data_IF_663233862579
#
_entry.id   IF_663233862579
#
_cell.length_a   1.000
_cell.length_b   1.000
_cell.length_c   1.000
_cell.angle_alpha   90.00
_cell.angle_beta   90.00
_cell.angle_gamma   90.00
#
_symmetry.space_group_name_H-M   'P 1'
#
loop_
_entity.id
_entity.type
_entity.pdbx_description
1 polymer ?
#
# COMPACT_ATOMS: atom_id res chain seq x y z
N UNK A 1 -14.24 8.61 15.95
CA UNK A 1 -12.80 9.35 16.13
C UNK A 1 -11.85 8.26 15.57
N UNK A 2 -10.76 8.53 15.10
CA UNK A 2 -9.87 7.63 14.45
C UNK A 2 -8.70 7.04 15.75
N UNK A 3 -8.65 7.34 17.14
CA UNK A 3 -8.38 7.08 18.32
C UNK A 3 -9.27 6.99 18.95
N UNK A 4 -9.42 6.32 19.87
CA UNK A 4 -10.22 5.75 21.54
C UNK A 4 -9.67 5.75 22.75
N UNK A 5 -10.45 5.19 23.68
CA UNK A 5 -9.91 4.84 24.52
C UNK A 5 -9.34 3.44 25.15
N UNK A 6 -9.43 2.46 23.72
CA UNK A 6 -9.13 1.09 23.27
C UNK A 6 -7.97 1.11 22.84
N UNK A 7 -7.14 2.14 22.02
CA UNK A 7 -5.70 2.31 22.14
C UNK A 7 -5.14 3.13 23.25
N UNK A 8 -6.07 4.17 24.33
CA UNK A 8 -4.88 4.68 25.06
C UNK A 8 -4.86 3.26 26.00
N UNK A 9 -5.45 2.61 26.31
CA UNK A 9 -5.65 1.40 27.18
C UNK A 9 -4.55 0.96 27.07
N UNK A 10 -4.49 0.31 25.68
CA UNK A 10 -3.55 -0.41 25.07
C UNK A 10 -1.98 0.18 25.38
N UNK A 11 -1.58 0.99 24.87
CA UNK A 11 -0.73 2.34 25.43
C UNK A 11 -0.04 2.11 26.78
N UNK A 12 -0.93 2.67 27.33
CA UNK A 12 -1.08 2.49 28.85
C UNK A 12 -0.53 1.04 29.45
N UNK A 13 -1.09 -0.15 29.49
CA UNK A 13 -0.58 -0.98 29.37
C UNK A 13 1.42 -1.76 29.25
N UNK A 14 1.34 -1.08 28.05
CA UNK A 14 3.20 -1.15 27.35
C UNK A 14 3.65 -0.36 28.46
N UNK A 15 3.53 1.60 28.67
CA UNK A 15 4.06 1.91 29.55
C UNK A 15 4.28 1.31 31.04
N UNK A 16 3.34 0.42 31.64
CA UNK A 16 3.08 0.33 33.14
C UNK A 16 4.06 -1.20 32.87
N UNK A 17 4.23 -1.78 31.89
CA UNK A 17 4.95 -2.80 31.63
C UNK A 17 7.04 -2.40 31.85
N UNK A 18 6.81 -1.40 31.54
CA UNK A 18 8.49 -0.56 31.87
C UNK A 18 9.17 -1.15 30.46
N UNK A 19 8.68 -1.54 29.80
CA UNK A 19 9.18 -2.77 28.04
C UNK A 19 10.02 -3.94 28.90
N UNK A 20 9.76 -4.27 29.64
CA UNK A 20 10.60 -5.16 30.90
C UNK A 20 9.78 -6.47 29.65
N UNK A 21 10.77 -7.58 29.40
CA UNK A 21 10.49 -8.52 28.69
C UNK A 21 9.49 -9.60 29.24
N UNK A 22 9.60 -9.89 30.79
CA UNK A 22 8.65 -10.35 31.52
C UNK A 22 7.12 -10.05 31.86
N UNK A 23 6.65 -8.63 31.57
CA UNK A 23 5.88 -7.94 32.02
C UNK A 23 5.01 -7.54 30.38
N UNK A 24 5.82 -7.51 29.55
CA UNK A 24 5.75 -7.28 28.14
C UNK A 24 4.13 -7.39 27.68
N UNK A 25 3.11 -6.92 27.54
CA UNK A 25 2.17 -7.35 27.27
C UNK A 25 1.67 -7.61 25.61
N UNK A 26 2.61 -7.96 24.32
CA UNK A 26 3.01 -8.84 23.54
C UNK A 26 2.12 -8.02 22.57
N UNK A 27 1.82 -6.74 22.70
CA UNK A 27 1.24 -6.12 21.47
C UNK A 27 1.54 -6.51 19.92
N UNK A 28 2.68 -6.86 19.46
CA UNK A 28 3.33 -7.46 18.20
C UNK A 28 2.57 -8.21 17.99
N UNK A 29 3.35 -9.18 18.52
CA UNK A 29 2.34 -10.50 18.72
C UNK A 29 0.69 -10.89 18.55
N UNK A 30 -0.06 -9.73 19.58
CA UNK A 30 -1.44 -10.17 19.48
C UNK A 30 -1.85 -9.11 17.70
N UNK A 31 -1.18 -8.07 17.86
CA UNK A 31 -1.28 -7.46 16.29
C UNK A 31 -1.10 -8.35 14.69
N UNK A 32 -0.53 -8.93 15.29
CA UNK A 32 -0.03 -10.12 14.01
C UNK A 32 -0.99 -11.17 13.63
N UNK A 33 -1.45 -11.50 14.93
CA UNK A 33 -2.20 -12.24 14.80
C UNK A 33 -3.68 -11.90 14.34
N UNK A 34 -4.05 -11.14 14.97
CA UNK A 34 -5.13 -10.07 14.75
C UNK A 34 -5.11 -9.67 13.34
N UNK A 35 -4.38 -9.08 13.16
CA UNK A 35 -4.13 -9.08 11.38
C UNK A 35 -4.12 -10.32 10.36
N UNK A 36 -3.69 -11.11 10.57
CA UNK A 36 -3.86 -12.57 9.75
C UNK A 36 -5.02 -12.99 10.05
N UNK A 37 -6.19 -12.93 11.10
CA UNK A 37 -6.79 -12.90 10.61
C UNK A 37 -7.86 -12.62 9.98
N UNK A 38 -7.68 -11.25 10.16
CA UNK A 38 -8.35 -10.27 9.40
C UNK A 38 -8.22 -10.31 7.63
N UNK A 39 -7.18 -10.30 7.14
CA UNK A 39 -6.68 -10.84 5.74
C UNK A 39 -6.44 -12.13 5.86
N UNK A 40 -7.01 -13.01 6.52
CA UNK A 40 -7.09 -14.78 5.90
C UNK A 40 -5.54 -15.28 5.65
N UNK A 41 -4.97 -14.78 5.94
CA UNK A 41 -3.18 -15.23 5.89
C UNK A 41 -2.55 -16.14 7.12
N UNK A 42 -1.91 -16.91 7.16
CA UNK A 42 -1.10 -17.85 7.93
C UNK A 42 -0.42 -16.98 8.74
N UNK A 43 0.39 -16.03 8.14
CA UNK A 43 1.43 -15.35 9.30
C UNK A 43 1.52 -13.85 8.44
N UNK A 44 1.37 -12.90 9.56
CA UNK A 44 1.27 -11.58 9.52
C UNK A 44 2.84 -10.82 10.35
N UNK A 45 3.88 -9.97 9.80
CA UNK A 45 4.86 -9.17 10.28
C UNK A 45 4.57 -8.00 10.09
N UNK A 46 4.58 -7.50 11.66
CA UNK A 46 4.90 -6.38 11.60
C UNK A 46 6.58 -5.53 11.43
N UNK A 47 6.50 -4.24 10.49
CA UNK A 47 7.86 -3.51 10.50
C UNK A 47 7.44 -1.82 10.20
N UNK A 48 8.42 -0.70 10.67
CA UNK A 48 8.82 -0.12 10.74
C UNK A 48 8.12 0.64 10.10
N UNK A 49 7.39 0.46 8.45
CA UNK A 49 6.83 0.81 7.43
C UNK A 49 6.73 0.27 6.64
N UNK A 50 5.76 0.80 5.38
CA UNK A 50 5.40 0.08 4.72
C UNK A 50 6.59 -0.02 3.00
N UNK A 51 7.91 0.55 3.15
CA UNK A 51 8.52 0.37 1.80
C UNK A 51 9.55 -0.78 2.82
N UNK A 52 10.11 -0.86 4.04
CA UNK A 52 10.87 -1.73 4.87
C UNK A 52 10.06 -3.35 4.70
N UNK A 53 8.47 -3.25 4.21
CA UNK A 53 8.21 -4.77 4.23
C UNK A 53 8.24 -5.12 2.92
N UNK A 54 8.11 -4.39 1.57
CA UNK A 54 8.57 -4.63 0.52
C UNK A 54 9.93 -4.92 0.02
N UNK A 55 10.83 -4.38 0.57
CA UNK A 55 12.09 -4.47 0.52
C UNK A 55 12.28 -5.92 1.22
N UNK A 56 11.86 -6.26 2.17
CA UNK A 56 12.01 -7.24 2.78
C UNK A 56 11.43 -8.48 2.46
N UNK A 57 10.27 -8.70 1.33
CA UNK A 57 9.68 -9.42 0.90
C UNK A 57 10.21 -9.96 -0.26
N UNK A 58 10.91 -8.56 -1.26
CA UNK A 58 11.62 -8.60 -2.41
C UNK A 58 13.38 -9.39 -2.02
N UNK A 59 13.62 -9.23 -0.80
CA UNK A 59 15.26 -9.85 -0.33
C UNK A 59 14.82 -11.44 -0.16
N UNK A 60 13.57 -11.67 0.50
CA UNK A 60 13.27 -12.94 1.50
C UNK A 60 12.62 -13.77 0.11
N UNK A 61 12.20 -13.41 -0.91
CA UNK A 61 12.34 -14.12 -1.96
C UNK A 61 13.43 -14.66 -3.05
N UNK A 62 14.92 -13.97 -3.09
CA UNK A 62 16.04 -14.05 -3.53
C UNK A 62 16.07 -13.02 -4.70
N UNK A 63 15.49 -11.75 -4.77
CA UNK A 63 15.31 -10.97 -5.94
C UNK A 63 16.55 -9.98 -5.04
N UNK A 64 17.59 -9.75 -6.10
CA UNK A 64 18.74 -8.93 -5.60
C UNK A 64 19.46 -8.52 -7.66
N UNK A 65 20.85 -8.00 -7.17
CA UNK A 65 21.71 -7.83 -8.33
C UNK A 65 21.78 -8.49 -9.96
N UNK A 66 20.92 -7.69 -10.82
CA UNK A 66 20.89 -8.37 -11.82
C UNK A 66 19.57 -8.51 -12.26
N UNK A 67 18.73 -9.27 -11.26
CA UNK A 67 17.10 -9.49 -11.29
C UNK A 67 16.15 -7.91 -11.63
N UNK A 68 15.17 -7.92 -12.22
CA UNK A 68 14.31 -7.10 -12.53
C UNK A 68 13.11 -7.10 -12.31
N UNK A 69 12.46 -6.33 -11.67
CA UNK A 69 10.71 -6.44 -10.87
C UNK A 69 10.32 -5.38 -11.85
N UNK A 70 9.27 -5.79 -12.22
CA UNK A 70 8.09 -4.99 -12.89
C UNK A 70 6.78 -4.16 -11.94
N UNK A 71 6.91 -2.87 -11.91
CA UNK A 71 6.17 -2.13 -10.65
C UNK A 71 5.30 -0.86 -11.87
N UNK A 72 4.50 -0.50 -11.50
CA UNK A 72 3.50 0.64 -12.40
C UNK A 72 4.15 1.88 -11.78
N UNK A 73 4.17 2.97 -12.66
CA UNK A 73 4.28 4.11 -12.91
C UNK A 73 3.78 5.14 -11.70
N UNK A 74 2.39 5.05 -11.72
CA UNK A 74 1.16 5.65 -10.69
C UNK A 74 1.21 5.15 -9.49
N UNK A 75 2.02 5.41 -8.82
CA UNK A 75 1.96 5.40 -7.09
C UNK A 75 2.94 5.95 -6.73
N UNK A 76 3.09 5.74 -4.80
CA UNK A 76 4.25 6.12 -4.61
C UNK A 76 5.45 5.82 -4.68
N UNK A 77 6.66 6.43 -4.94
CA UNK A 77 7.71 5.86 -5.55
C UNK A 77 8.73 5.13 -4.31
N UNK A 78 7.96 4.36 -2.83
CA UNK A 78 8.18 3.56 -2.29
C UNK A 78 8.35 1.97 -3.25
N UNK A 79 7.31 2.07 -4.07
CA UNK A 79 7.05 0.74 -4.76
C UNK A 79 8.04 0.78 -6.02
N UNK A 80 8.81 1.41 -6.59
CA UNK A 80 9.75 1.72 -7.03
C UNK A 80 11.24 1.33 -6.45
N UNK A 81 11.44 2.24 -5.51
CA UNK A 81 12.51 2.44 -4.71
C UNK A 81 12.47 0.73 -3.42
N UNK A 82 11.98 0.40 -3.24
CA UNK A 82 12.08 -1.02 -2.53
C UNK A 82 12.91 -2.08 -3.49
N UNK A 83 12.48 -1.49 -4.76
CA UNK A 83 13.09 -2.87 -5.97
C UNK A 83 14.97 -2.22 -5.89
N UNK A 84 14.82 -1.00 -6.29
CA UNK A 84 16.41 -0.25 -6.02
C UNK A 84 17.12 -0.74 -4.42
N UNK A 85 16.28 -0.81 -3.29
CA UNK A 85 16.94 -1.04 -2.02
C UNK A 85 17.63 -2.67 -2.11
N UNK A 86 16.71 -3.03 -2.56
CA UNK A 86 16.78 -4.93 -3.04
C UNK A 86 18.06 -5.26 -3.70
N UNK A 87 18.64 -4.01 -4.83
CA UNK A 87 19.66 -4.29 -5.16
C UNK A 87 19.10 -4.58 -6.86
N UNK A 88 18.03 -4.69 -6.96
CA UNK A 88 17.26 -5.30 -8.34
C UNK A 88 16.93 -3.96 -8.83
N UNK A 89 16.58 -3.87 -10.58
CA UNK A 89 15.71 -2.96 -11.60
C UNK A 89 14.38 -2.99 -11.50
N UNK A 90 13.96 -1.76 -10.89
CA UNK A 90 12.65 -1.16 -11.66
C UNK A 90 12.16 -1.66 -13.14
N UNK A 91 11.03 -2.15 -13.48
CA UNK A 91 10.90 -2.10 -14.95
C UNK A 91 9.20 -1.74 -14.94
N UNK A 92 9.34 -0.77 -15.72
CA UNK A 92 7.51 0.02 -15.26
C UNK A 92 7.01 -0.28 -16.70
N UNK A 93 6.11 -0.93 -16.50
CA UNK A 93 4.71 -1.52 -17.28
C UNK A 93 3.54 -0.73 -17.10
N UNK A 94 2.46 -0.09 -17.60
CA UNK A 94 1.59 1.12 -17.85
C UNK A 94 0.45 0.06 -17.16
N UNK A 95 -0.57 1.23 -16.55
CA UNK A 95 -1.93 0.92 -16.25
C UNK A 95 -2.63 0.78 -16.97
N UNK A 96 -4.21 0.50 -16.66
CA UNK A 96 -5.23 -0.23 -17.16
C UNK A 96 -5.90 1.81 -16.97
N UNK A 97 -6.35 1.56 -18.10
CA UNK A 97 -6.81 3.16 -18.41
C UNK A 97 -8.52 3.46 -17.81
N UNK A 98 -9.14 2.35 -17.22
CA UNK A 98 -10.45 2.46 -16.18
C UNK A 98 -10.43 2.64 -15.11
N UNK A 99 -9.52 1.54 -14.71
CA UNK A 99 -9.26 1.17 -12.80
C UNK A 99 -7.85 1.54 -12.58
N UNK A 100 -7.05 1.99 -13.59
CA UNK A 100 -5.57 2.97 -13.41
C UNK A 100 -4.55 1.88 -12.50
N UNK A 101 -4.90 0.54 -12.30
CA UNK A 101 -4.47 -0.13 -11.61
C UNK A 101 -3.03 -0.96 -12.56
N UNK A 102 -2.24 -1.48 -11.85
CA UNK A 102 -1.68 -2.30 -13.26
C UNK A 102 -1.82 -3.00 -13.89
N UNK A 103 -1.70 -2.91 -15.61
CA UNK A 103 -2.15 -3.48 -16.23
C UNK A 103 -1.50 -4.85 -16.94
N UNK A 104 -2.22 -6.09 -16.89
CA UNK A 104 -1.18 -7.38 -16.90
C UNK A 104 -1.57 -7.17 -18.86
N UNK A 105 -1.41 -7.15 -19.66
CA UNK A 105 -1.36 -7.37 -20.90
C UNK A 105 0.00 -6.11 -20.95
N UNK A 106 0.42 -5.01 -20.30
CA UNK A 106 1.95 -4.25 -20.03
C UNK A 106 2.48 -5.17 -19.63
N UNK A 107 2.06 -5.52 -18.61
CA UNK A 107 3.30 -6.58 -17.93
C UNK A 107 3.78 -7.67 -18.56
N UNK A 108 2.85 -8.46 -19.32
CA UNK A 108 3.10 -9.96 -20.17
C UNK A 108 4.14 -9.01 -21.50
N UNK A 109 4.25 -8.04 -21.94
CA UNK A 109 4.90 -7.18 -22.79
C UNK A 109 6.14 -7.17 -22.23
N UNK A 110 6.07 -6.74 -21.04
CA UNK A 110 7.82 -6.21 -20.47
C UNK A 110 8.38 -7.30 -19.82
N UNK A 111 7.81 -8.85 -19.92
CA UNK A 111 8.79 -9.43 -19.07
C UNK A 111 10.30 -10.28 -19.49
N UNK A 112 11.10 -10.58 -19.36
CA UNK A 112 12.64 -10.65 -19.40
C UNK A 112 12.82 -11.81 -19.08
N UNK A 113 13.86 -12.24 -19.26
CA UNK A 113 14.70 -13.37 -18.44
C UNK A 113 15.23 -13.15 -17.19
N UNK A 114 15.08 -11.72 -16.85
CA UNK A 114 15.76 -11.48 -15.49
C UNK A 114 14.53 -10.81 -14.67
N UNK A 115 12.96 -10.85 -14.97
CA UNK A 115 12.19 -10.47 -14.10
C UNK A 115 12.10 -11.68 -12.95
N UNK A 116 12.10 -11.50 -11.85
CA UNK A 116 11.73 -12.37 -11.07
C UNK A 116 10.64 -11.80 -9.80
N UNK A 117 10.09 -10.36 -10.06
CA UNK A 117 9.06 -10.46 -9.35
C UNK A 117 7.92 -9.37 -10.03
N UNK A 118 6.81 -9.15 -9.77
CA UNK A 118 5.95 -7.65 -10.28
C UNK A 118 5.06 -7.33 -8.69
N UNK A 119 5.12 -6.31 -9.01
CA UNK A 119 4.91 -5.34 -7.68
C UNK A 119 3.24 -4.82 -8.37
N UNK A 120 1.88 -5.11 -8.31
CA UNK A 120 0.91 -4.66 -8.41
C UNK A 120 0.39 -4.10 -7.10
N UNK A 121 -0.12 -2.77 -7.34
CA UNK A 121 -1.04 -1.47 -6.44
C UNK A 121 -2.11 -1.82 -6.42
N UNK A 122 -2.75 -1.76 -5.08
CA UNK A 122 -4.16 -1.49 -4.89
C UNK A 122 -4.02 -0.21 -4.77
N UNK A 123 -4.57 0.70 -5.81
CA UNK A 123 -4.15 2.11 -6.30
C UNK A 123 -5.89 2.58 -5.99
N UNK A 124 -5.10 3.59 -4.88
CA UNK A 124 -6.46 4.33 -4.06
C UNK A 124 -7.46 3.64 -3.24
N UNK A 125 -6.97 2.43 -3.07
CA UNK A 125 -8.48 1.70 -2.36
C UNK A 125 -8.73 0.53 -3.71
N UNK A 126 -8.41 0.24 -4.75
CA UNK A 126 -9.02 -1.08 -5.49
C UNK A 126 -8.24 -1.64 -5.80
N UNK A 127 -8.35 -2.79 -5.49
CA UNK A 127 -7.72 -4.25 -5.86
C UNK A 127 -7.28 -4.41 -7.34
N UNK A 128 -6.07 -4.82 -7.41
CA UNK A 128 -5.44 -5.04 -9.00
C UNK A 128 -6.06 -6.17 -9.33
N UNK A 129 -6.06 -7.09 -10.72
CA UNK A 129 -6.21 -7.88 -11.39
C UNK A 129 -5.62 -8.80 -11.30
N UNK A 130 -5.85 -9.07 -9.65
CA UNK A 130 -4.66 -10.03 -9.20
C UNK A 130 -4.36 -11.44 -10.09
N UNK A 131 -5.78 -12.61 -9.92
CA UNK A 131 -5.91 -13.58 -11.25
C UNK A 131 -4.94 -13.72 -12.22
N UNK A 132 -5.15 -12.54 -13.07
CA UNK A 132 -4.25 -12.42 -14.63
C UNK A 132 -2.93 -12.53 -14.07
N UNK A 133 -2.66 -11.67 -13.20
CA UNK A 133 -1.04 -11.57 -12.62
C UNK A 133 -0.92 -12.99 -11.87
N UNK A 134 -1.48 -13.40 -11.41
CA UNK A 134 -0.86 -14.67 -10.81
C UNK A 134 -0.30 -15.60 -11.43
N UNK A 135 -1.81 -15.76 -12.85
CA UNK A 135 -1.27 -16.59 -14.07
C UNK A 135 -0.15 -16.52 -14.31
N UNK A 136 -0.08 -15.22 -14.94
CA UNK A 136 1.30 -14.77 -15.31
C UNK A 136 2.23 -15.58 -14.64
N UNK A 137 2.93 -15.12 -13.48
CA UNK A 137 3.65 -15.50 -12.60
C UNK A 137 3.60 -16.79 -12.43
N UNK A 138 2.59 -17.72 -12.24
CA UNK A 138 2.85 -18.81 -12.27
C UNK A 138 3.45 -19.62 -13.76
N UNK A 139 3.15 -19.17 -14.93
CA UNK A 139 4.05 -19.55 -16.08
C UNK A 139 5.16 -19.05 -16.24
N UNK A 140 5.20 -18.19 -15.56
CA UNK A 140 7.14 -17.64 -15.42
C UNK A 140 8.01 -17.91 -14.47
N UNK A 141 7.47 -18.49 -13.53
CA UNK A 141 7.71 -18.51 -12.34
C UNK A 141 7.93 -17.55 -11.39
N UNK A 142 7.17 -16.13 -11.16
CA UNK A 142 7.76 -15.06 -10.60
C UNK A 142 6.91 -14.77 -9.10
N UNK A 143 7.70 -14.06 -8.38
CA UNK A 143 7.10 -13.74 -7.24
C UNK A 143 6.08 -12.41 -7.34
N UNK A 144 4.88 -12.68 -6.93
CA UNK A 144 4.18 -11.73 -7.35
C UNK A 144 4.12 -10.83 -5.39
N UNK A 145 4.12 -9.68 -5.44
CA UNK A 145 4.01 -8.62 -3.70
C UNK A 145 3.11 -7.61 -4.36
N UNK A 146 2.14 -7.85 -3.78
CA UNK A 146 0.77 -7.02 -3.93
C UNK A 146 0.96 -5.92 -2.88
N UNK A 147 0.76 -4.31 -3.27
CA UNK A 147 1.32 -3.35 -2.79
C UNK A 147 -0.61 -2.85 -2.07
N UNK A 148 -0.57 -3.09 -0.88
CA UNK A 148 -1.76 -2.85 -0.43
C UNK A 148 -1.74 -1.80 0.73
N UNK A 149 -1.59 -1.05 0.50
CA UNK A 149 -0.58 0.54 1.46
C UNK A 149 -2.00 1.38 1.32
N UNK A 150 -2.85 1.11 0.76
CA UNK A 150 -3.86 1.92 -0.16
C UNK A 150 -5.51 1.21 0.23
N UNK A 151 -5.50 0.06 0.56
CA UNK A 151 -6.58 -0.66 0.46
C UNK A 151 -6.52 -1.65 1.47
N UNK A 152 -7.37 -1.27 2.82
CA UNK A 152 -8.02 -2.14 3.38
C UNK A 152 -9.46 -2.65 3.74
N UNK A 153 -9.56 -3.88 3.65
CA UNK A 153 -10.81 -4.40 3.49
C UNK A 153 -11.15 -4.10 1.79
N UNK A 154 -10.54 -3.71 0.89
CA UNK A 154 -10.90 -3.96 -0.31
C UNK A 154 -11.08 -5.94 -0.82
N UNK A 155 -12.26 -6.14 -1.83
CA UNK A 155 -12.03 -7.71 -1.81
C UNK A 155 -12.16 -7.34 -3.79
N UNK A 156 -11.52 -8.57 -4.04
CA UNK A 156 -11.38 -8.88 -5.96
C UNK A 156 -12.25 -10.34 -5.57
N UNK A 157 -13.16 -10.74 -6.79
CA UNK A 157 -14.33 -11.80 -6.67
C UNK A 157 -14.61 -12.70 -5.23
N UNK A 158 -15.02 -11.65 -4.16
CA UNK A 158 -15.40 -12.16 -2.62
C UNK A 158 -13.95 -12.50 -1.97
N UNK A 159 -12.49 -12.13 -2.14
CA UNK A 159 -11.42 -12.60 -1.57
C UNK A 159 -11.13 -11.02 -0.93
N UNK A 160 -10.45 -10.79 0.16
CA UNK A 160 -9.98 -9.53 0.47
C UNK A 160 -8.56 -9.44 0.03
N UNK A 161 -8.28 -8.16 -0.60
CA UNK A 161 -6.98 -7.82 -1.20
C UNK A 161 -5.87 -8.44 -0.17
N UNK A 162 -5.18 -8.76 -0.47
CA UNK A 162 -3.75 -8.96 0.30
C UNK A 162 -4.06 -10.60 1.00
N UNK A 163 -5.19 -11.56 -0.17
CA UNK A 163 -4.96 -12.86 0.46
C UNK A 163 -4.56 -13.81 -0.71
N UNK A 164 -4.44 -13.48 -2.19
CA UNK A 164 -3.85 -14.13 -3.36
C UNK A 164 -2.27 -14.07 -3.29
N UNK A 165 -2.10 -12.88 -3.50
CA UNK A 165 -0.32 -12.82 -3.63
C UNK A 165 0.30 -13.47 -2.80
N UNK A 166 1.22 -13.99 -3.15
CA UNK A 166 3.03 -14.68 -2.89
C UNK A 166 2.98 -14.02 -1.23
N UNK A 167 3.15 -12.90 -1.14
CA UNK A 167 2.91 -11.38 -0.04
C UNK A 167 2.39 -10.67 -0.59
N UNK A 168 1.64 -9.56 0.48
CA UNK A 168 1.29 -8.57 0.68
C UNK A 168 1.63 -7.71 1.99
N UNK A 169 1.19 -6.56 1.34
CA UNK A 169 2.66 -5.16 1.92
C UNK A 169 1.44 -3.93 2.48
N UNK A 170 1.51 -3.46 3.38
CA UNK A 170 0.19 -2.75 4.15
C UNK A 170 1.44 -1.63 4.90
N UNK A 171 0.63 -0.50 4.49
CA UNK A 171 1.07 0.49 5.21
C UNK A 171 0.30 1.51 6.33
N UNK A 172 1.24 1.83 7.45
CA UNK A 172 0.40 2.46 8.79
C UNK A 172 0.77 3.76 8.94
N UNK A 173 1.10 4.63 7.23
CA UNK A 173 1.39 5.89 7.92
C UNK A 173 0.06 7.01 7.98
N UNK A 174 0.41 7.77 8.39
CA UNK A 174 -0.63 9.03 9.35
C UNK A 174 -1.83 8.86 8.30
N UNK A 175 -1.67 9.46 7.10
CA UNK A 175 -3.13 8.86 6.26
C UNK A 175 -3.42 7.78 5.62
N UNK A 176 -3.08 6.75 6.11
CA UNK A 176 -3.67 5.21 5.62
C UNK A 176 -5.17 4.91 7.09
N UNK A 177 -5.92 3.91 6.21
CA UNK A 177 -7.37 3.60 7.16
C UNK A 177 -6.88 3.39 8.29
N UNK A 178 -5.65 2.63 8.52
CA UNK A 178 -5.68 2.76 10.22
C UNK A 178 -3.70 3.52 10.10
N UNK A 179 -3.79 3.73 11.52
CA UNK A 179 -2.37 4.35 11.69
C UNK A 179 -1.84 3.98 12.83
N UNK A 180 -0.39 4.50 13.07
CA UNK A 180 0.37 4.57 14.62
C UNK A 180 1.65 5.89 14.34
N UNK A 181 1.15 6.32 12.99
CA UNK A 181 2.32 7.27 12.67
C UNK A 181 2.98 6.58 11.40
N UNK A 182 3.80 6.02 11.86
CA UNK A 182 4.69 5.08 10.95
C UNK A 182 4.75 3.97 11.46
N UNK A 183 4.31 2.73 10.41
CA UNK A 183 4.35 1.51 10.47
C UNK A 183 4.08 0.65 9.08
N UNK A 184 4.50 -0.60 8.96
CA UNK A 184 3.98 -1.38 8.28
C UNK A 184 3.50 -3.17 8.87
N UNK A 185 3.06 -3.74 7.72
CA UNK A 185 3.04 -5.27 7.45
C UNK A 185 2.77 -5.84 6.30
N UNK A 186 3.59 -7.03 6.99
CA UNK A 186 3.50 -7.79 5.52
C UNK A 186 3.14 -9.26 5.84
N UNK A 187 1.80 -10.39 4.91
CA UNK A 187 1.06 -11.00 5.36
C UNK A 187 1.99 -11.81 4.57
N UNK A 188 1.58 -13.29 4.80
CA UNK A 188 2.36 -14.12 3.38
C UNK A 188 1.27 -15.96 4.16
N UNK A 189 1.24 -16.94 3.08
CA UNK A 189 0.77 -17.84 3.31
C UNK A 189 2.39 -19.31 3.79
N UNK A 190 3.08 -18.78 3.18
CA UNK A 190 4.47 -19.24 2.85
C UNK A 190 5.32 -19.22 4.51
N UNK A 191 5.78 -20.18 4.81
CA UNK A 191 6.06 -20.14 6.11
C UNK A 191 7.92 -19.84 5.93
N UNK A 192 8.56 -20.45 4.70
CA UNK A 192 9.94 -20.37 4.69
C UNK A 192 9.99 -18.40 4.24
N UNK A 193 9.14 -18.26 3.20
CA UNK A 193 9.13 -17.01 3.30
C UNK A 193 8.53 -15.84 4.16
N UNK A 194 7.94 -16.41 5.01
CA UNK A 194 7.21 -15.99 6.40
C UNK A 194 8.84 -15.88 7.22
N UNK A 195 9.75 -17.19 7.37
CA UNK A 195 10.93 -17.06 8.02
C UNK A 195 11.83 -16.04 7.16
N UNK A 196 11.88 -16.00 5.96
CA UNK A 196 13.14 -14.77 5.51
C UNK A 196 12.67 -13.30 5.81
N UNK A 197 11.51 -13.13 5.91
CA UNK A 197 11.45 -12.03 5.88
C UNK A 197 11.40 -11.39 7.50
N UNK A 198 10.94 -12.42 8.44
CA UNK A 198 11.45 -11.73 9.78
C UNK A 198 12.67 -11.92 9.91
N UNK A 199 13.46 -12.60 9.51
CA UNK A 199 14.79 -12.91 9.89
C UNK A 199 15.45 -11.06 8.99
N UNK A 200 14.99 -10.69 7.41
CA UNK A 200 15.17 -9.69 7.19
C UNK A 200 14.72 -7.96 8.15
N UNK A 201 13.86 -7.99 9.26
CA UNK A 201 13.52 -7.32 9.48
C UNK A 201 14.16 -7.02 11.18
N UNK A 202 14.98 -7.93 11.52
CA UNK A 202 15.35 -8.24 12.85
C UNK A 202 17.01 -9.02 12.96
N UNK A 203 17.61 -8.23 11.78
CA UNK A 203 19.08 -8.19 11.52
C UNK A 203 19.57 -9.74 11.56
N UNK A 204 19.08 -10.56 11.12
CA UNK A 204 19.34 -11.98 10.28
C UNK A 204 19.21 -13.15 11.63
N UNK A 205 18.57 -12.67 12.19
CA UNK A 205 19.26 -13.50 13.81
C UNK A 205 18.43 -14.97 13.32
N UNK A 206 18.99 -16.41 13.70
CA UNK A 206 18.98 -17.45 13.63
C UNK A 206 17.56 -17.91 14.40
N UNK A 207 17.37 -17.19 15.30
CA UNK A 207 15.91 -17.74 16.33
C UNK A 207 14.77 -17.18 16.20
N UNK A 208 14.83 -15.99 15.02
CA UNK A 208 13.44 -15.66 14.41
C UNK A 208 13.24 -16.88 13.47
N UNK A 209 11.36 -17.45 13.31
CA UNK A 209 11.04 -18.62 12.68
C UNK A 209 9.48 -17.19 11.90
N UNK A 210 9.16 -17.83 11.08
CA UNK A 210 7.73 -17.45 10.71
C UNK A 210 6.70 -16.77 11.04
N UNK A 211 6.41 -17.71 12.62
CA UNK A 211 5.48 -17.16 13.20
C UNK A 211 6.13 -16.14 14.60
N UNK A 212 5.13 -15.81 15.45
CA UNK A 212 5.21 -15.14 16.21
C UNK A 212 5.48 -16.02 17.44
N UNK A 213 6.25 -16.97 17.33
CA UNK A 213 6.47 -17.93 18.07
C UNK A 213 7.72 -17.84 19.16
N UNK A 214 8.29 -18.51 20.37
CA UNK A 214 9.24 -18.78 21.01
C UNK A 214 9.86 -19.37 19.79
N UNK A 215 11.85 -18.97 20.08
CA UNK A 215 12.86 -19.56 19.53
C UNK A 215 12.76 -20.88 20.08
N UNK A 216 13.05 -21.58 19.88
CA UNK A 216 13.91 -23.08 20.98
C UNK A 216 15.12 -22.96 21.49
N UNK A 217 15.75 -21.69 21.55
CA UNK A 217 17.21 -21.19 22.32
C UNK A 217 16.87 -21.07 23.41
N UNK A 218 17.20 -21.62 24.30
CA UNK A 218 17.57 -21.42 25.56
C UNK A 218 18.09 -19.74 26.21
N UNK A 219 18.33 -20.09 27.42
CA UNK A 219 19.10 -18.85 28.05
C UNK A 219 20.24 -19.44 28.06
N UNK A 220 20.72 -20.18 28.78
CA UNK A 220 21.80 -20.79 28.41
C UNK A 220 22.85 -20.49 26.71
N UNK A 221 21.80 -20.99 25.94
CA UNK A 221 22.71 -20.79 24.53
C UNK A 221 22.95 -19.32 24.47
N UNK A 222 22.03 -18.38 24.29
CA UNK A 222 22.11 -16.81 24.25
C UNK A 222 23.64 -16.31 25.22
N UNK A 223 23.05 -16.98 26.08
CA UNK A 223 24.77 -16.35 27.09
C UNK A 223 26.08 -16.93 26.67
N UNK A 224 25.53 -17.80 25.96
CA UNK A 224 27.02 -18.89 25.67
C UNK A 224 28.30 -17.89 24.73
N UNK A 225 29.26 -17.47 24.74
CA UNK A 225 30.07 -16.30 24.13
C UNK A 225 30.16 -16.89 22.28
N UNK A 226 30.10 -18.02 22.42
CA UNK A 226 30.35 -19.33 21.13
C UNK A 226 29.02 -18.81 20.22
N UNK A 227 28.14 -18.61 21.01
CA UNK A 227 27.18 -18.46 20.35
C UNK A 227 26.29 -17.70 18.81
N UNK A 228 26.40 -18.03 17.89
CA UNK A 228 26.05 -17.41 16.55
C UNK A 228 24.71 -16.76 16.31
N UNK A 229 24.54 -15.62 16.74
CA UNK A 229 23.25 -15.10 16.22
C UNK A 229 22.74 -14.58 14.83
N UNK A 230 23.42 -14.34 13.87
CA UNK A 230 23.27 -13.54 12.63
C UNK A 230 23.64 -15.26 11.10
N UNK A 231 22.58 -15.75 11.12
CA UNK A 231 22.99 -16.65 10.19
C UNK A 231 22.37 -15.82 8.06
N UNK A 232 21.77 -14.58 8.75
CA UNK A 232 21.92 -13.52 7.17
C UNK A 232 22.28 -12.07 7.50
N UNK A 233 22.71 -11.62 6.33
CA UNK A 233 22.73 -9.90 6.66
C UNK A 233 21.25 -9.36 6.83
N UNK A 234 20.87 -8.44 7.46
CA UNK A 234 19.29 -8.00 7.70
C UNK A 234 19.41 -6.72 8.30
N UNK A 235 18.11 -6.28 8.28
CA UNK A 235 17.99 -4.79 9.41
C UNK A 235 17.24 -4.74 10.47
N UNK A 236 17.51 -3.27 10.93
CA UNK A 236 16.34 -3.05 12.23
C UNK A 236 14.85 -2.53 11.52
N UNK A 237 14.10 -3.21 11.13
CA UNK A 237 12.72 -2.69 10.71
C UNK A 237 11.71 -3.01 11.86
N UNK A 238 11.86 -3.51 13.02
CA UNK A 238 10.81 -4.14 13.89
C UNK A 238 9.75 -2.75 14.35
N UNK A 239 8.73 -2.75 14.50
CA UNK A 239 7.97 -2.26 15.27
C UNK A 239 8.18 -2.29 16.52
N UNK A 240 7.86 -0.74 17.63
CA UNK A 240 8.17 -0.75 18.33
C UNK A 240 6.43 -1.51 19.08
N UNK A 241 6.43 -1.72 20.30
CA UNK A 241 5.49 -2.49 21.20
C UNK A 241 4.53 -1.23 21.21
N UNK A 242 4.69 0.18 21.52
CA UNK A 242 3.56 1.34 21.32
C UNK A 242 2.97 1.31 20.24
N UNK A 243 3.77 1.24 19.33
CA UNK A 243 3.00 1.10 17.66
C UNK A 243 1.90 0.23 17.42
N UNK A 244 2.31 -1.08 18.26
CA UNK A 244 1.70 -2.45 17.82
C UNK A 244 0.43 -1.85 18.83
N UNK A 245 0.48 -1.06 20.36
CA UNK A 245 -0.61 -1.02 20.91
C UNK A 245 -1.70 -0.72 20.62
N UNK A 246 -1.03 0.72 19.62
CA UNK A 246 -1.94 1.63 18.43
C UNK A 246 -3.04 0.74 17.37
N UNK A 247 -1.95 0.23 16.98
CA UNK A 247 -2.22 -0.10 15.85
C UNK A 247 -3.91 -1.66 15.54
N UNK A 248 -2.91 -2.23 17.31
CA UNK A 248 -4.35 -3.65 17.79
C UNK A 248 -5.55 -2.88 18.17
N UNK A 249 -5.40 -1.60 18.83
CA UNK A 249 -6.97 -1.06 18.79
C UNK A 249 -7.64 -0.74 17.49
N UNK A 250 -7.15 -0.09 16.69
CA UNK A 250 -7.46 0.11 15.15
C UNK A 250 -7.95 -0.83 14.34
N UNK A 251 -6.97 -2.23 14.51
CA UNK A 251 -7.37 -3.21 13.59
C UNK A 251 -8.69 -4.12 14.17
N UNK A 252 -8.61 -4.25 15.49
CA UNK A 252 -10.31 -4.29 16.53
C UNK A 252 -11.35 -3.55 15.85
N UNK A 253 -11.26 -2.51 15.17
CA UNK A 253 -12.32 -1.53 14.49
C UNK A 253 -11.90 -1.53 13.18
N UNK A 254 -11.61 -2.24 12.50
CA UNK A 254 -11.23 -1.61 11.04
C UNK A 254 -12.48 -1.79 10.19
N UNK A 255 -13.29 -2.55 10.14
CA UNK A 255 -14.25 -2.28 9.74
C UNK A 255 -15.25 -1.31 9.67
N UNK A 256 -15.23 -0.54 11.26
CA UNK A 256 -15.46 0.67 11.20
C UNK A 256 -15.47 1.77 10.51
N UNK A 257 -13.30 2.00 10.54
CA UNK A 257 -12.65 2.77 10.11
C UNK A 257 -12.81 3.12 8.71
N UNK A 258 -13.25 1.63 7.89
CA UNK A 258 -13.05 1.42 6.36
C UNK A 258 -14.44 2.07 5.94
N UNK A 259 -15.41 1.72 6.66
CA UNK A 259 -16.82 1.88 6.30
C UNK A 259 -16.92 3.44 6.36
N UNK A 260 -16.41 4.04 7.24
CA UNK A 260 -16.41 5.61 7.14
C UNK A 260 -15.93 6.83 6.01
N UNK A 261 -14.59 5.76 5.18
CA UNK A 261 -14.39 6.28 4.11
C UNK A 261 -15.35 5.81 2.79
N UNK A 262 -15.62 5.22 2.98
CA UNK A 262 -16.63 3.76 2.16
C UNK A 262 -18.21 5.21 2.34
N UNK A 263 -18.37 5.46 2.83
CA UNK A 263 -19.10 6.06 3.23
C UNK A 263 -18.98 7.54 2.89
N UNK A 264 -18.24 8.11 2.85
CA UNK A 264 -17.48 9.57 2.87
C UNK A 264 -17.67 9.74 1.13
N UNK A 265 -16.38 8.50 0.16
CA UNK A 265 -16.71 7.99 -1.24
C UNK A 265 -17.81 8.34 -1.71
N UNK A 266 -19.10 7.61 -0.80
CA UNK A 266 -20.17 7.29 -1.82
C UNK A 266 -21.05 8.89 -1.99
N UNK A 267 -20.82 9.57 -0.21
CA UNK A 267 -21.35 10.83 -0.40
C UNK A 267 -20.96 12.05 -1.87
N UNK A 268 -19.41 11.73 -2.14
CA UNK A 268 -18.85 12.04 -3.32
C UNK A 268 -19.48 12.03 -4.59
N UNK A 269 -19.80 10.51 -4.54
CA UNK A 269 -20.19 10.02 -5.56
C UNK A 269 -21.48 10.25 -6.12
N UNK A 270 -22.34 10.27 -5.27
CA UNK A 270 -23.85 11.12 -5.53
C UNK A 270 -23.28 12.48 -6.20
N UNK A 271 -22.72 13.47 -4.56
CA UNK A 271 -22.31 14.65 -5.89
C UNK A 271 -21.95 15.14 -7.06
N UNK A 272 -21.04 13.88 -7.68
CA UNK A 272 -21.30 13.97 -9.12
C UNK A 272 -22.14 13.17 -10.00
N UNK A 273 -23.42 13.37 -9.31
CA UNK A 273 -24.86 12.44 -10.04
C UNK A 273 -25.00 13.47 -11.30
N UNK A 274 -25.00 13.15 -12.81
CA UNK A 274 -25.57 14.03 -14.03
C UNK A 274 -23.56 14.93 -14.06
N UNK A 275 -22.98 14.61 -13.45
CA UNK A 275 -21.56 15.10 -14.31
C UNK A 275 -20.96 14.38 -15.18
N UNK A 276 -20.76 14.76 -16.15
CA UNK A 276 -19.27 13.83 -17.39
C UNK A 276 -18.27 13.88 -17.55
N UNK A 277 -17.65 14.81 -16.88
CA UNK A 277 -16.74 15.57 -17.62
C UNK A 277 -15.78 15.05 -15.89
N UNK A 278 -16.28 14.65 -14.83
CA UNK A 278 -14.90 14.89 -13.68
C UNK A 278 -15.65 12.73 -13.55
N UNK A 279 -15.03 11.97 -14.31
CA UNK A 279 -14.99 10.34 -13.92
C UNK A 279 -14.06 9.94 -12.75
N UNK A 280 -14.71 9.43 -12.35
CA UNK A 280 -14.83 8.68 -11.35
C UNK A 280 -13.82 7.33 -11.78
N UNK A 281 -13.02 6.61 -10.86
CA UNK A 281 -12.17 5.34 -11.24
C UNK A 281 -13.24 4.22 -10.97
N UNK A 282 -12.96 3.75 -12.00
CA UNK A 282 -13.59 2.47 -12.32
C UNK A 282 -13.56 1.89 -11.16
N UNK A 283 -14.66 0.71 -10.75
CA UNK A 283 -15.12 -0.39 -10.00
C UNK A 283 -15.53 -1.29 -10.81
N UNK A 284 -14.78 -2.54 -11.41
CA UNK A 284 -15.40 -3.25 -12.03
C UNK A 284 -16.35 -4.57 -11.34
N UNK A 285 -17.15 -4.98 -12.06
CA UNK A 285 -18.09 -5.89 -11.16
C UNK A 285 -17.01 -7.34 -10.67
N UNK A 286 -17.49 -7.49 -8.81
CA UNK A 286 -17.04 -8.34 -8.05
C UNK A 286 -15.69 -7.87 -7.68
N UNK A 287 -15.53 -6.46 -7.88
CA UNK A 287 -14.67 -5.25 -6.71
C UNK A 287 -14.90 -4.88 -5.49
N UNK A 288 -14.45 -4.51 -5.16
CA UNK A 288 -14.84 -3.59 -3.36
C UNK A 288 -14.46 -2.88 -3.28
N UNK A 289 -14.24 -1.69 -3.46
CA UNK A 289 -13.17 -0.46 -3.32
C UNK A 289 -13.43 -0.20 -1.74
N UNK A 290 -11.76 0.02 -1.55
CA UNK A 290 -11.88 0.35 0.17
C UNK A 290 -11.52 2.18 0.23
N UNK A 291 -11.58 2.47 -0.84
CA UNK A 291 -11.56 3.92 -0.71
C UNK A 291 -10.44 4.77 0.12
N UNK A 292 -9.26 4.46 0.04
CA UNK A 292 -8.38 5.76 0.57
C UNK A 292 -8.45 6.85 0.43
N UNK A 293 -8.37 7.56 -0.81
CA UNK A 293 -9.35 8.74 -0.99
C UNK A 293 -9.99 8.44 -2.19
N UNK A 294 -11.34 9.25 -2.74
CA UNK A 294 -12.11 8.89 -4.17
C UNK A 294 -11.28 9.99 -5.01
N UNK A 295 -11.33 9.23 -6.16
CA UNK A 295 -10.23 9.94 -7.14
C UNK A 295 -11.31 10.47 -8.20
N UNK A 296 -11.23 10.77 -8.97
CA UNK A 296 -12.21 11.32 -10.71
C UNK A 296 -10.66 11.80 -10.99
N UNK A 297 -10.76 11.33 -12.60
CA UNK A 297 -10.03 12.16 -13.55
C UNK A 297 -10.97 13.08 -14.40
N UNK A 298 -10.10 14.18 -15.01
CA UNK A 298 -10.98 15.09 -15.94
C UNK A 298 -10.99 14.61 -17.15
N UNK A 299 -12.56 15.02 -18.04
CA UNK A 299 -12.48 14.08 -19.50
C UNK A 299 -11.34 15.38 -19.79
N UNK A 300 -11.33 15.13 -21.23
CA UNK A 300 -10.74 15.54 -22.65
C UNK A 300 -11.14 16.62 -22.94
N UNK A 301 -12.50 16.62 -23.08
CA UNK A 301 -13.68 18.08 -23.12
C UNK A 301 -14.12 18.29 -21.78
N UNK A 302 -13.74 18.27 -20.60
CA UNK A 302 -13.62 19.20 -19.10
C UNK A 302 -14.12 20.63 -19.36
N UNK A 303 -14.73 21.33 -19.00
CA UNK A 303 -14.96 22.84 -18.98
C UNK A 303 -14.17 23.69 -18.05
N UNK A 304 -12.96 23.12 -17.76
CA UNK A 304 -12.09 23.72 -16.73
C UNK A 304 -10.46 22.92 -16.61
N UNK A 305 -9.59 23.30 -16.42
CA UNK A 305 -8.55 22.97 -16.14
C UNK A 305 -8.27 22.28 -14.52
N UNK A 306 -7.77 21.23 -13.91
CA UNK A 306 -7.16 21.20 -12.85
C UNK A 306 -6.86 22.16 -11.90
N UNK A 307 -6.00 23.47 -12.59
CA UNK A 307 -5.95 24.63 -11.18
C UNK A 307 -6.94 25.10 -10.95
N UNK A 308 -7.75 25.34 -12.57
CA UNK A 308 -9.27 26.43 -12.42
C UNK A 308 -10.70 25.91 -11.11
N UNK A 309 -9.95 24.24 -11.17
CA UNK A 309 -11.58 23.32 -10.69
C UNK A 309 -10.87 23.51 -8.68
N UNK A 310 -9.74 23.58 -8.86
CA UNK A 310 -8.80 23.61 -7.57
C UNK A 310 -9.18 24.90 -6.84
N UNK A 311 -8.65 25.50 -7.52
CA UNK A 311 -9.38 27.45 -6.75
C UNK A 311 -10.78 27.44 -6.58
N UNK A 312 -11.49 27.31 -7.66
CA UNK A 312 -13.02 27.41 -7.09
C UNK A 312 -13.63 26.48 -5.80
N UNK A 313 -13.17 24.74 -5.79
CA UNK A 313 -13.78 24.13 -4.93
C UNK A 313 -13.41 24.52 -3.45
N UNK A 314 -11.85 25.68 -3.58
CA UNK A 314 -11.15 26.29 -2.38
C UNK A 314 -12.28 27.23 -2.00
N UNK A 315 -12.63 28.25 -2.90
CA UNK A 315 -13.38 28.90 -3.13
C UNK A 315 -14.80 28.77 -2.05
N UNK A 316 -14.87 27.66 -2.81
CA UNK A 316 -16.57 27.19 -1.72
C UNK A 316 -15.99 27.09 -0.53
N UNK A 317 -15.19 26.71 -0.23
CA UNK A 317 -14.86 26.08 1.17
C UNK A 317 -14.62 25.43 1.68
N UNK A 318 -13.90 24.07 0.35
CA UNK A 318 -13.60 22.83 0.16
C UNK A 318 -12.11 22.82 0.82
N UNK A 319 -11.86 21.03 1.69
CA UNK A 319 -10.53 21.17 2.00
C UNK A 319 -9.94 21.41 0.43
N UNK A 320 -8.69 21.39 1.16
CA UNK A 320 -7.56 20.89 -0.30
C UNK A 320 -7.20 19.18 -0.30
N UNK A 321 -7.54 19.30 -1.81
CA UNK A 321 -7.35 18.27 -2.16
C UNK A 321 -5.81 18.05 -3.19
N UNK A 322 -5.60 16.78 -3.73
CA UNK A 322 -4.22 16.64 -3.99
C UNK A 322 -4.39 16.03 -5.47
N UNK A 323 -3.55 16.06 -6.23
CA UNK A 323 -3.15 15.36 -7.56
C UNK A 323 -2.36 14.44 -7.40
N UNK A 324 -2.43 13.49 -8.54
CA UNK A 324 -1.83 12.62 -8.82
C UNK A 324 -0.18 12.49 -8.39
N UNK A 325 0.33 11.82 -8.18
CA UNK A 325 2.20 11.76 -7.66
C UNK A 325 2.79 12.01 -9.02
N UNK A 326 3.34 12.49 -9.20
CA UNK A 326 4.44 12.25 -10.37
C UNK A 326 5.01 10.80 -10.59
N UNK A 327 5.07 10.28 -11.97
CA UNK A 327 4.98 9.09 -12.54
C UNK A 327 6.50 9.11 -12.16
N UNK A 328 6.28 7.79 -10.83
CA UNK A 328 7.48 7.68 -10.29
C UNK A 328 9.42 7.23 -11.60
N UNK A 329 9.44 6.80 -12.73
CA UNK A 329 10.24 7.55 -13.44
C UNK A 329 10.68 8.32 -14.15
N UNK A 330 9.55 9.59 -14.15
CA UNK A 330 10.21 10.79 -13.93
C UNK A 330 10.32 11.53 -12.96
N UNK A 331 10.41 11.13 -11.81
CA UNK A 331 10.90 12.25 -10.78
C UNK A 331 12.25 12.09 -10.91
N UNK A 332 12.75 13.30 -10.39
CA UNK A 332 14.53 13.73 -10.74
C UNK A 332 15.56 12.64 -10.01
N UNK A 333 14.90 11.74 -9.23
CA UNK A 333 15.74 10.16 -8.40
C UNK A 333 16.04 9.13 -9.85
N UNK A 334 14.80 9.29 -10.54
CA UNK A 334 15.49 8.06 -11.88
C UNK A 334 15.01 8.83 -13.13
N UNK A 335 14.71 9.70 -13.58
CA UNK A 335 14.84 10.36 -14.87
C UNK A 335 15.80 10.47 -15.52
N UNK A 336 16.08 9.82 -16.33
CA UNK A 336 17.27 10.02 -17.48
C UNK A 336 18.60 9.28 -16.93
N UNK A 337 17.93 8.43 -15.58
CA UNK A 337 19.39 7.71 -14.91
C UNK A 337 19.78 6.36 -15.63
N UNK A 338 20.56 5.82 -15.96
CA UNK A 338 21.12 4.57 -16.07
C UNK A 338 21.57 3.85 -15.32
N UNK A 339 20.50 3.11 -14.28
CA UNK A 339 20.98 2.75 -13.16
C UNK A 339 21.85 1.48 -12.75
N UNK A 340 21.78 0.63 -13.85
CA UNK A 340 22.49 -0.64 -14.45
C UNK A 340 23.29 -0.54 -15.87
N UNK A 341 24.28 -1.21 -15.98
CA UNK A 341 24.14 -1.47 -17.59
C UNK A 341 23.27 -2.27 -18.25
N UNK A 342 22.82 -3.68 -17.90
CA UNK A 342 21.54 -3.92 -18.24
C UNK A 342 20.40 -3.17 -18.24
N UNK A 343 19.88 -2.31 -17.69
CA UNK A 343 19.20 -1.78 -17.88
C UNK A 343 18.17 -1.39 -19.42
N UNK A 344 17.42 -1.40 -19.30
CA UNK A 344 16.86 -2.04 -21.20
C UNK A 344 15.90 -0.50 -21.26
N UNK A 345 15.05 0.15 -20.38
CA UNK A 345 13.90 1.13 -20.07
C UNK A 345 15.18 2.64 -20.03
N UNK A 346 14.80 3.35 -21.03
CA UNK A 346 14.92 4.77 -20.65
C UNK A 346 13.56 5.20 -19.68
N UNK A 347 14.09 5.76 -18.50
CA UNK A 347 13.46 6.59 -17.84
C UNK A 347 12.81 7.90 -18.46
N UNK A 348 11.95 8.30 -19.18
CA UNK A 348 11.70 9.42 -19.94
C UNK A 348 10.02 9.11 -20.40
N UNK A 349 9.35 10.38 -20.33
CA UNK A 349 8.31 10.71 -21.00
C UNK A 349 8.51 9.22 -22.79
N UNK A 350 7.13 9.07 -22.36
CA UNK A 350 6.67 8.00 -23.51
C UNK A 350 6.78 6.58 -23.29
N UNK A 351 7.49 6.59 -22.21
CA UNK A 351 7.62 4.80 -21.61
C UNK A 351 6.17 4.34 -21.06
N UNK A 352 4.88 5.28 -20.15
CA UNK A 352 3.84 4.24 -19.60
C UNK A 352 2.64 5.83 -20.31
N UNK A 353 2.07 5.82 -21.78
CA UNK A 353 1.19 6.58 -21.95
C UNK A 353 -0.01 6.78 -21.56
N UNK A 354 -0.59 5.64 -21.14
CA UNK A 354 -1.81 5.33 -20.45
C UNK A 354 -1.68 6.39 -19.08
N UNK A 355 -0.56 6.08 -18.09
CA UNK A 355 -0.50 6.29 -16.98
C UNK A 355 -0.13 8.45 -17.54
N UNK A 356 0.55 8.47 -18.58
CA UNK A 356 1.52 9.96 -18.54
C UNK A 356 0.25 10.46 -18.93
N UNK A 357 -0.90 9.78 -19.94
CA UNK A 357 -2.32 10.72 -20.18
C UNK A 357 -2.97 10.95 -18.64
N UNK A 358 -3.64 10.26 -17.69
CA UNK A 358 -3.91 10.09 -16.87
C UNK A 358 -2.98 11.15 -15.59
N UNK A 359 -2.49 11.06 -15.57
CA UNK A 359 -1.65 11.39 -14.01
C UNK A 359 -1.98 13.05 -14.07
N UNK A 360 -2.10 14.19 -15.09
CA UNK A 360 -1.75 15.13 -14.91
C UNK A 360 -3.43 15.59 -14.55
N UNK A 361 -4.76 14.64 -14.70
CA UNK A 361 -5.66 14.88 -15.13
C UNK A 361 -6.34 14.45 -13.75
N UNK A 362 -5.91 13.53 -12.90
CA UNK A 362 -6.10 13.46 -11.31
C UNK A 362 -6.62 14.06 -10.23
N UNK A 363 -7.38 13.90 -9.62
CA UNK A 363 -8.06 14.84 -8.97
C UNK A 363 -8.77 13.81 -7.06
N UNK A 364 -7.77 13.93 -6.04
CA UNK A 364 -7.51 12.82 -5.14
C UNK A 364 -8.79 13.74 -4.11
N UNK A 365 -9.58 13.52 -4.10
CA UNK A 365 -10.54 13.53 -2.49
C UNK A 365 -10.44 13.19 -1.51
N UNK A 366 -10.43 13.57 -0.30
CA UNK A 366 -10.12 12.79 1.02
C UNK A 366 -11.38 12.50 1.15
N UNK A 367 -11.48 10.78 2.14
CA UNK A 367 -12.70 10.16 2.18
C UNK A 367 -12.16 10.29 3.56
N UNK A 368 -11.11 10.32 4.84
CA UNK A 368 -11.07 10.22 6.05
C UNK A 368 -12.27 11.34 6.81
N UNK A 369 -12.98 11.34 6.26
CA UNK A 369 -14.05 11.99 7.49
C UNK A 369 -15.30 10.90 8.23
N UNK A 370 -14.60 11.03 9.70
CA UNK A 370 -15.24 10.33 10.75
C UNK A 370 -16.41 11.19 10.85
N UNK A 371 -16.61 12.37 11.07
CA UNK A 371 -18.14 12.97 11.25
C UNK A 371 -18.79 13.11 10.03
N UNK A 372 -20.45 13.34 10.32
CA UNK A 372 -21.19 13.09 8.80
C UNK A 372 -21.10 14.21 8.45
N UNK A 373 -21.64 15.56 9.24
CA UNK A 373 -21.17 17.19 8.83
C UNK A 373 -20.39 17.38 8.12
N UNK A 374 -19.15 16.56 8.25
CA UNK A 374 -18.07 17.33 7.75
C UNK A 374 -17.87 16.22 6.41
N UNK A 375 -18.73 15.20 6.19
CA UNK A 375 -18.74 14.53 5.04
C UNK A 375 -19.48 15.21 3.94
N UNK A 376 -20.57 15.35 4.80
CA UNK A 376 -21.83 15.76 4.11
C UNK A 376 -21.82 17.26 3.50
N UNK A 377 -21.04 18.42 4.41
CA UNK A 377 -20.19 19.68 3.18
C UNK A 377 -19.28 19.31 2.06
N UNK A 378 -18.27 18.40 2.73
CA UNK A 378 -17.22 18.00 1.44
C UNK A 378 -17.89 17.72 0.29
N UNK A 379 -19.41 16.99 0.28
CA UNK A 379 -20.10 16.23 -0.71
C UNK A 379 -20.79 17.49 -1.23
N UNK A 380 -21.48 18.57 -0.50
CA UNK A 380 -21.92 19.75 -1.09
C UNK A 380 -20.98 20.43 -2.22
N UNK A 381 -19.83 20.97 -1.14
CA UNK A 381 -18.89 21.32 -2.21
C UNK A 381 -18.54 21.44 -3.45
N UNK A 382 -18.29 19.82 -3.37
CA UNK A 382 -17.61 19.15 -4.66
C UNK A 382 -19.14 19.61 -5.60
N UNK A 383 -20.65 19.40 -5.32
CA UNK A 383 -21.57 19.24 -6.13
C UNK A 383 -21.49 21.00 -6.32
N UNK A 384 -21.38 21.77 -5.41
CA UNK A 384 -21.65 23.42 -5.79
C UNK A 384 -20.18 23.75 -7.03
N UNK A 385 -19.12 23.21 -7.09
CA UNK A 385 -18.00 23.22 -7.69
C UNK A 385 -18.56 23.06 -9.25
N UNK A 386 -19.12 21.35 -9.58
CA UNK A 386 -19.31 20.79 -10.57
C UNK A 386 -20.27 21.54 -11.06
N UNK A 387 -21.53 22.38 -10.76
CA UNK A 387 -22.88 22.65 -11.00
C UNK A 387 -21.91 23.89 -11.83
N UNK A 388 -21.54 24.81 -10.93
CA UNK A 388 -20.52 26.25 -11.28
C UNK A 388 -19.84 25.58 -13.02
N UNK A 389 -19.24 25.24 -12.89
CA UNK A 389 -18.51 24.78 -14.46
C UNK A 389 -19.61 24.10 -15.67
N UNK A 390 -20.30 23.30 -14.85
CA UNK A 390 -21.78 22.52 -15.76
C UNK A 390 -22.20 24.20 -16.79
N UNK A 391 -22.58 24.57 -15.93
CA UNK A 391 -23.34 25.80 -16.11
C UNK A 391 -22.83 26.63 -16.92
N UNK A 392 -21.32 26.78 -17.25
CA UNK A 392 -20.58 27.79 -18.45
C UNK A 392 -19.78 26.89 -19.48
N UNK A 393 -20.40 26.12 -19.61
CA UNK A 393 -20.18 25.39 -20.75
C UNK A 393 -21.47 24.91 -21.76
#
# INVERSE_FOLDING_TARGET
>A
MRVTEREKTYVQAVLDSQFRNSANPGMTKRLEQAFATVFRSKYAITFANGTATMHAALAAAGVGPGDEVIVPPLTMASTAFCVLHAGALPVFADVDPATWTLDPESVATRLTQRTKAVIPVALYGLPPDIDRLMVLASERGLFVLEDDAQCFLGFYQGRVAGSVAHASSFSFQSTKHITCGEGGMITTNDEQLATGIRRMSSLGYAAVSGGAGKSKITKEDIQDPRYLRHTSVGWNYRLSELSAAVLLGQVERLEELVRARVDAANALARALQGCRWLIPQAVPEGYVHAYWTFVCRLADDAPCTWHDFRRKYLEFGGDGFYGAWALNYLEPALRGKRLAEEQTQRFDTGLCPVAERLQPRLIQFKTNYYAADRRDRAADVLRRSVDFFSNRG
#
